data_IF_187749170359
#
_entry.id   IF_187749170359
#
_cell.length_a   1.000
_cell.length_b   1.000
_cell.length_c   1.000
_cell.angle_alpha   90.00
_cell.angle_beta   90.00
_cell.angle_gamma   90.00
#
_symmetry.space_group_name_H-M   'P 1'
#
loop_
_entity.id
_entity.type
_entity.pdbx_description
1 polymer ?
#
# COMPACT_ATOMS: atom_id res chain seq x y z
N UNK A 1 9.88 -43.64 -16.92
CA UNK A 1 10.13 -42.25 -16.26
C UNK A 1 9.24 -41.27 -16.93
N UNK A 2 8.82 -40.71 -16.03
CA UNK A 2 7.96 -39.80 -16.65
C UNK A 2 8.47 -38.59 -16.85
N UNK A 3 7.92 -37.95 -17.76
CA UNK A 3 8.43 -36.22 -17.66
C UNK A 3 8.66 -35.58 -16.59
N UNK A 4 9.45 -34.82 -16.52
CA UNK A 4 9.39 -33.81 -15.09
C UNK A 4 8.92 -32.44 -15.06
N UNK A 5 8.18 -32.61 -14.08
CA UNK A 5 6.87 -32.04 -14.01
C UNK A 5 6.98 -31.04 -12.86
N UNK A 6 6.97 -29.54 -13.77
CA UNK A 6 7.73 -28.49 -13.01
C UNK A 6 6.56 -27.78 -12.57
N UNK A 7 6.34 -28.62 -10.70
CA UNK A 7 5.27 -27.67 -10.03
C UNK A 7 5.94 -26.41 -9.54
N UNK A 8 5.76 -24.97 -10.13
CA UNK A 8 5.75 -24.18 -9.70
C UNK A 8 4.38 -24.02 -8.98
N UNK A 9 4.26 -24.62 -7.31
CA UNK A 9 3.49 -24.54 -6.65
C UNK A 9 3.69 -22.67 -6.13
N UNK A 10 3.17 -22.32 -6.76
CA UNK A 10 2.73 -20.49 -5.46
C UNK A 10 2.12 -20.99 -4.56
N UNK A 11 3.11 -21.27 -3.80
CA UNK A 11 2.73 -21.77 -2.00
C UNK A 11 1.58 -20.60 -1.79
N UNK A 12 1.17 -20.40 -1.51
CA UNK A 12 0.18 -19.25 -1.12
C UNK A 12 -0.77 -18.15 -1.23
N UNK A 13 -1.97 -19.05 -1.94
CA UNK A 13 -2.32 -17.50 -2.64
C UNK A 13 -3.70 -17.82 -1.37
N UNK A 14 -3.98 -19.19 -0.98
CA UNK A 14 -4.91 -19.35 0.57
C UNK A 14 -4.06 -18.43 1.93
N UNK A 15 -2.89 -18.44 1.73
CA UNK A 15 -2.41 -17.56 2.50
C UNK A 15 -1.87 -16.51 2.26
N UNK A 16 -1.88 -16.18 1.22
CA UNK A 16 -1.95 -14.67 0.42
C UNK A 16 -3.17 -13.77 1.13
N UNK A 17 -4.44 -14.24 1.12
CA UNK A 17 -5.62 -13.59 1.78
C UNK A 17 -5.38 -13.62 3.21
N UNK A 18 -5.53 -14.78 3.72
CA UNK A 18 -5.40 -14.85 5.31
C UNK A 18 -4.06 -14.07 5.79
N UNK A 19 -3.24 -13.64 4.97
CA UNK A 19 -1.70 -13.26 5.02
C UNK A 19 -1.58 -11.73 4.63
N UNK A 20 -2.70 -10.82 4.43
CA UNK A 20 -2.99 -9.50 4.38
C UNK A 20 -3.22 -9.11 5.40
N UNK A 21 -3.53 -9.81 6.59
CA UNK A 21 -3.68 -9.67 8.25
C UNK A 21 -2.08 -9.68 8.95
N UNK A 22 -1.20 -10.31 8.47
CA UNK A 22 0.46 -10.30 8.53
C UNK A 22 1.09 -9.44 7.79
N UNK A 23 0.55 -9.19 6.54
CA UNK A 23 1.20 -8.04 5.55
C UNK A 23 0.58 -6.40 6.20
N UNK A 24 -0.06 -6.44 6.61
CA UNK A 24 -0.39 -4.99 7.53
C UNK A 24 0.38 -4.34 8.21
N UNK A 25 1.67 -4.14 8.22
CA UNK A 25 2.87 -3.61 9.30
C UNK A 25 2.74 -2.44 9.07
N UNK A 26 2.57 -1.90 10.31
CA UNK A 26 2.73 -0.44 10.75
C UNK A 26 4.16 -0.21 10.95
N UNK A 27 5.24 1.18 10.41
CA UNK A 27 6.25 1.40 10.76
C UNK A 27 5.61 2.74 11.25
N UNK A 28 5.86 3.25 12.73
CA UNK A 28 6.27 4.48 13.79
C UNK A 28 7.31 5.30 14.27
N UNK A 29 7.37 6.26 13.85
CA UNK A 29 8.50 7.17 14.29
C UNK A 29 7.87 7.17 15.84
N UNK A 30 8.29 7.48 16.85
CA UNK A 30 8.39 8.36 17.99
C UNK A 30 9.10 8.85 18.17
N UNK A 31 8.92 10.15 18.90
CA UNK A 31 9.90 11.23 19.17
C UNK A 31 9.72 10.45 21.15
N UNK A 32 10.67 10.17 21.44
CA UNK A 32 10.78 9.78 22.73
C UNK A 32 12.46 10.02 23.70
N UNK A 33 12.26 10.55 24.78
CA UNK A 33 13.45 10.53 25.46
C UNK A 33 13.77 10.24 26.81
N UNK A 34 12.91 8.91 26.94
CA UNK A 34 12.71 8.50 28.44
C UNK A 34 13.19 7.25 28.45
N UNK A 35 13.98 7.16 27.24
CA UNK A 35 15.08 5.70 27.10
C UNK A 35 16.16 5.93 25.88
N UNK A 36 16.75 4.50 25.51
CA UNK A 36 17.45 4.89 25.00
C UNK A 36 17.33 4.78 23.46
N UNK A 37 17.85 5.14 22.20
CA UNK A 37 17.14 5.45 20.86
C UNK A 37 17.13 4.07 20.66
N UNK A 38 16.34 3.28 19.81
CA UNK A 38 16.02 1.85 19.81
C UNK A 38 15.52 1.61 18.85
N UNK A 39 15.23 -0.13 17.73
CA UNK A 39 13.97 0.08 17.37
C UNK A 39 13.56 -1.39 18.21
N UNK A 40 12.23 -1.32 18.08
CA UNK A 40 11.64 -2.29 18.54
C UNK A 40 10.15 -3.08 17.73
N UNK A 41 9.68 -4.26 17.52
CA UNK A 41 8.45 -4.95 17.17
C UNK A 41 7.69 -5.61 17.48
N UNK A 42 6.81 -5.16 17.86
CA UNK A 42 5.90 -5.77 18.25
C UNK A 42 4.53 -6.58 17.37
N UNK A 43 4.02 -7.65 17.79
CA UNK A 43 3.29 -8.15 17.18
C UNK A 43 1.41 -8.07 17.81
N UNK A 44 1.67 -8.03 19.23
CA UNK A 44 0.25 -7.89 20.32
C UNK A 44 0.75 -6.47 20.69
N UNK A 45 -0.08 -5.53 21.15
CA UNK A 45 -0.04 -4.48 21.94
C UNK A 45 0.30 -4.96 23.74
N UNK A 46 -0.29 -6.24 23.88
CA UNK A 46 0.53 -6.26 25.42
C UNK A 46 1.68 -7.17 25.57
N UNK A 47 2.68 -7.44 24.20
CA UNK A 47 4.10 -7.33 24.22
C UNK A 47 4.70 -5.75 24.88
N UNK A 48 4.53 -4.85 24.52
CA UNK A 48 5.22 -3.42 24.99
C UNK A 48 5.48 -3.18 26.17
N UNK A 49 6.81 -2.77 26.50
CA UNK A 49 7.30 -2.55 27.70
C UNK A 49 6.62 -1.17 27.98
N UNK A 50 5.79 -1.13 28.82
CA UNK A 50 5.22 0.12 29.13
C UNK A 50 6.62 1.14 29.55
N UNK A 51 7.26 0.95 30.20
CA UNK A 51 8.62 1.55 31.04
C UNK A 51 9.19 2.05 29.80
N UNK A 52 9.47 1.59 28.58
CA UNK A 52 10.21 2.39 27.56
C UNK A 52 9.79 3.73 27.19
N UNK A 53 8.39 3.98 27.58
CA UNK A 53 7.78 5.17 26.33
C UNK A 53 6.86 5.98 27.20
N UNK A 54 6.62 7.23 27.03
CA UNK A 54 5.55 8.42 27.27
C UNK A 54 5.15 7.59 27.27
N UNK A 55 3.68 7.69 28.11
CA UNK A 55 2.41 7.71 28.09
C UNK A 55 1.60 8.48 27.30
N UNK A 56 1.68 9.46 26.03
CA UNK A 56 1.32 9.59 25.19
C UNK A 56 1.84 8.65 23.91
N UNK A 57 3.01 8.13 23.63
CA UNK A 57 4.20 7.12 22.74
C UNK A 57 2.69 5.82 22.83
N UNK A 58 2.62 5.57 24.62
CA UNK A 58 1.69 4.50 24.35
C UNK A 58 0.47 4.72 23.87
N UNK A 59 -0.12 5.63 23.99
CA UNK A 59 -1.64 6.06 23.53
C UNK A 59 -1.49 6.07 22.24
N UNK A 60 -0.33 6.29 21.50
CA UNK A 60 -0.25 6.12 19.80
C UNK A 60 -0.13 4.62 19.69
N UNK A 61 0.46 4.16 19.65
CA UNK A 61 0.92 2.53 19.64
C UNK A 61 -0.72 1.53 20.15
N UNK A 62 -1.07 2.46 21.02
CA UNK A 62 -2.65 1.80 21.18
C UNK A 62 -3.72 1.56 19.89
N UNK A 63 -3.52 3.40 20.05
CA UNK A 63 -4.77 3.74 18.54
C UNK A 63 -3.97 2.90 17.43
N UNK A 64 -2.51 2.47 17.55
CA UNK A 64 -2.09 1.71 15.98
C UNK A 64 -2.61 0.40 16.34
N UNK A 65 -2.85 -0.66 17.58
CA UNK A 65 -2.92 -1.75 17.32
C UNK A 65 -4.43 -1.99 17.80
N UNK A 66 -5.45 -0.66 18.12
CA UNK A 66 -7.11 -1.06 17.78
C UNK A 66 -7.58 -1.17 16.18
N UNK A 67 -6.24 -1.33 15.36
CA UNK A 67 -6.94 -1.21 13.75
C UNK A 67 -6.31 -2.75 13.36
N UNK A 68 -5.89 -3.61 14.53
CA UNK A 68 -5.16 -4.94 14.23
C UNK A 68 -4.08 -4.93 12.95
N UNK A 69 -3.26 -4.21 13.08
CA UNK A 69 -2.10 -4.86 12.04
C UNK A 69 -1.64 -5.76 12.34
N UNK A 70 -1.26 -6.74 11.41
CA UNK A 70 -0.29 -7.83 11.80
C UNK A 70 0.96 -7.66 12.80
N UNK A 71 1.70 -6.77 12.52
CA UNK A 71 2.88 -5.76 13.07
C UNK A 71 3.35 -4.59 13.35
N UNK A 72 3.78 -4.16 14.21
CA UNK A 72 4.48 -2.35 14.69
C UNK A 72 5.30 -2.47 14.79
N UNK A 73 6.16 -1.72 13.90
CA UNK A 73 7.59 -1.71 13.93
C UNK A 73 7.77 -0.33 14.43
N UNK A 74 8.33 0.45 15.65
CA UNK A 74 8.49 1.14 16.55
C UNK A 74 10.50 1.18 16.15
N UNK A 75 10.26 2.93 15.64
CA UNK A 75 11.69 3.38 15.64
C UNK A 75 11.78 4.77 16.55
N UNK A 76 11.96 4.74 17.56
CA UNK A 76 12.29 5.58 18.50
C UNK A 76 13.63 6.84 18.28
N UNK A 77 13.44 7.84 18.41
CA UNK A 77 14.37 9.21 18.43
C UNK A 77 14.30 9.76 19.53
N UNK A 78 15.00 10.73 19.69
CA UNK A 78 15.01 12.14 20.76
C UNK A 78 14.53 12.94 20.04
N UNK A 79 14.16 13.99 20.70
CA UNK A 79 13.19 14.87 20.11
C UNK A 79 14.06 15.72 19.67
N UNK A 80 14.92 16.00 19.77
CA UNK A 80 15.84 17.16 18.92
C UNK A 80 16.45 16.38 17.51
N UNK A 81 16.77 14.95 17.26
CA UNK A 81 16.96 14.39 16.44
C UNK A 81 16.33 14.32 15.30
N UNK A 82 17.19 14.36 14.04
CA UNK A 82 17.00 14.55 12.91
C UNK A 82 15.95 13.36 12.42
N UNK A 83 14.91 13.46 12.06
CA UNK A 83 14.08 11.97 11.27
C UNK A 83 14.76 11.48 10.02
N UNK A 84 15.37 11.95 9.64
CA UNK A 84 16.35 11.18 8.11
C UNK A 84 17.02 9.81 8.83
N UNK A 85 17.51 9.75 10.21
CA UNK A 85 18.10 8.60 10.77
C UNK A 85 16.83 7.75 11.15
N UNK A 86 15.97 7.85 11.24
CA UNK A 86 14.51 7.24 11.57
C UNK A 86 14.18 6.56 10.58
N UNK A 87 14.16 7.17 9.48
CA UNK A 87 13.76 6.85 8.23
C UNK A 87 14.79 5.88 7.59
N UNK A 88 15.97 6.00 7.94
CA UNK A 88 17.56 5.28 7.07
C UNK A 88 17.34 3.97 7.61
N UNK A 89 16.92 3.84 9.16
CA UNK A 89 16.43 2.67 9.86
C UNK A 89 15.51 1.51 8.92
N UNK A 90 14.78 2.45 8.93
CA UNK A 90 13.51 1.90 7.73
C UNK A 90 13.29 1.25 6.92
N UNK A 91 14.56 2.12 6.30
CA UNK A 91 14.61 2.35 4.79
C UNK A 91 14.74 0.03 4.56
N UNK A 92 15.44 -0.20 4.64
CA UNK A 92 16.02 -2.34 4.72
C UNK A 92 14.95 -2.99 5.47
N UNK A 93 14.00 -2.31 6.38
CA UNK A 93 12.63 -3.32 6.78
C UNK A 93 11.45 -3.42 5.96
N UNK A 94 10.73 -4.29 6.47
CA UNK A 94 9.36 -4.94 5.33
C UNK A 94 8.34 -4.23 6.07
N UNK A 95 7.80 -3.21 5.70
CA UNK A 95 6.54 -3.05 6.22
C UNK A 95 5.76 -1.81 5.01
N UNK A 96 4.38 -1.36 5.35
CA UNK A 96 3.44 -0.79 3.94
C UNK A 96 3.06 0.86 4.85
N UNK A 97 2.74 0.99 5.97
CA UNK A 97 2.19 2.35 6.23
C UNK A 97 3.30 3.06 7.62
N UNK A 98 3.59 3.96 6.88
CA UNK A 98 4.50 4.73 8.25
C UNK A 98 3.48 6.08 8.67
N UNK A 99 3.66 6.15 9.83
CA UNK A 99 2.91 7.50 10.69
C UNK A 99 4.24 8.17 11.73
N UNK A 100 3.93 9.16 11.83
CA UNK A 100 4.57 9.81 12.92
C UNK A 100 4.09 11.37 13.45
N UNK A 101 3.40 10.87 14.97
CA UNK A 101 2.32 11.01 15.42
C UNK A 101 2.78 12.54 15.84
N UNK A 102 4.09 13.30 16.00
CA UNK A 102 4.50 14.44 16.87
C UNK A 102 5.11 14.49 15.21
N UNK A 103 4.75 14.90 14.25
CA UNK A 103 5.72 15.24 13.16
C UNK A 103 5.40 16.83 12.90
N UNK A 104 6.91 17.84 12.70
CA UNK A 104 6.57 19.09 11.75
C UNK A 104 6.39 19.13 10.59
N UNK A 105 5.79 20.15 10.44
CA UNK A 105 5.68 20.82 8.87
C UNK A 105 7.22 20.31 7.69
N UNK A 106 8.00 20.73 8.64
CA UNK A 106 9.78 20.33 7.96
C UNK A 106 9.66 18.68 7.67
N UNK A 107 9.67 18.18 8.88
CA UNK A 107 9.49 16.65 8.82
C UNK A 107 8.82 16.37 7.76
N UNK A 108 7.21 16.67 7.59
CA UNK A 108 6.27 15.85 6.54
C UNK A 108 7.13 16.00 5.01
N UNK A 109 7.96 17.26 4.90
CA UNK A 109 8.99 17.28 3.46
C UNK A 109 9.63 16.14 3.47
N UNK A 110 10.23 15.85 4.26
CA UNK A 110 11.36 15.01 4.48
C UNK A 110 10.71 13.74 3.94
N UNK A 111 9.71 13.10 4.78
CA UNK A 111 8.90 11.76 4.67
C UNK A 111 8.49 11.74 3.44
N UNK A 112 7.84 12.89 2.89
CA UNK A 112 7.17 12.72 1.74
C UNK A 112 8.22 12.19 0.84
N UNK A 113 9.45 13.26 0.59
CA UNK A 113 10.77 13.26 -0.39
C UNK A 113 10.95 11.12 -0.13
N UNK A 114 11.06 10.79 1.37
CA UNK A 114 11.71 9.61 1.38
C UNK A 114 10.69 8.61 0.72
N UNK A 115 9.47 8.87 1.17
CA UNK A 115 8.30 7.70 0.23
C UNK A 115 8.31 7.66 -1.05
N UNK A 116 8.45 9.23 -1.94
CA UNK A 116 8.19 9.17 -3.19
C UNK A 116 9.98 8.49 -3.59
N UNK A 117 10.89 8.82 -2.99
CA UNK A 117 12.04 8.19 -3.56
C UNK A 117 12.27 6.40 -3.38
N UNK A 118 11.86 6.15 -1.91
CA UNK A 118 11.45 4.62 -1.63
C UNK A 118 10.28 3.76 -3.10
N UNK A 119 9.41 4.49 -3.23
CA UNK A 119 8.56 4.13 -4.40
C UNK A 119 9.00 4.08 -5.63
N UNK A 120 9.96 4.86 -6.76
CA UNK A 120 10.07 5.49 -7.73
C UNK A 120 11.28 5.21 -7.83
N UNK A 121 12.20 5.16 -7.59
CA UNK A 121 13.90 4.67 -7.25
C UNK A 121 13.71 3.36 -7.08
N UNK A 122 13.83 3.14 -5.50
CA UNK A 122 13.48 1.34 -4.91
C UNK A 122 12.44 0.64 -5.03
N UNK A 123 11.69 0.90 -5.65
CA UNK A 123 10.87 0.15 -6.62
C UNK A 123 9.90 -0.58 -5.04
N UNK A 124 9.83 0.07 -3.95
CA UNK A 124 9.22 0.06 -2.41
C UNK A 124 7.52 0.13 -2.43
N UNK A 125 6.64 -0.41 -1.99
CA UNK A 125 5.10 -0.05 -2.05
C UNK A 125 4.89 0.52 -0.44
N UNK A 126 5.85 1.48 0.03
CA UNK A 126 5.84 2.29 1.70
C UNK A 126 4.92 3.04 0.96
N UNK A 127 3.98 3.45 2.49
CA UNK A 127 2.83 4.58 2.15
C UNK A 127 3.53 5.52 3.19
N UNK A 128 2.78 6.68 3.76
CA UNK A 128 3.21 7.11 4.83
C UNK A 128 1.52 7.83 5.09
N UNK A 129 0.72 8.23 6.15
CA UNK A 129 -0.39 8.29 6.31
C UNK A 129 0.07 9.84 7.73
N UNK A 130 -0.13 11.11 6.79
CA UNK A 130 0.43 12.45 7.43
C UNK A 130 -0.91 13.62 7.68
N UNK A 131 -0.55 13.89 8.54
CA UNK A 131 -1.81 14.80 8.69
C UNK A 131 -1.25 16.60 8.08
N UNK A 132 -2.63 16.64 7.02
CA UNK A 132 -3.00 18.09 6.19
C UNK A 132 -1.41 18.19 5.26
N UNK A 133 -1.48 16.93 4.43
CA UNK A 133 -0.03 16.62 4.07
C UNK A 133 -0.48 16.51 2.37
N UNK A 134 -1.13 17.79 1.22
CA UNK A 134 -1.61 16.98 -0.07
C UNK A 134 -0.42 17.58 -0.64
N UNK A 135 0.55 16.30 -0.73
CA UNK A 135 1.32 15.93 -1.65
C UNK A 135 1.23 15.44 -3.18
N UNK A 136 0.22 15.33 -3.67
CA UNK A 136 -0.29 14.91 -4.71
C UNK A 136 0.69 13.83 -5.55
N UNK A 137 0.46 12.53 -4.30
CA UNK A 137 0.79 11.47 -4.65
C UNK A 137 0.24 9.84 -3.72
N UNK A 138 0.20 8.83 -4.53
CA UNK A 138 -0.61 7.45 -4.53
C UNK A 138 0.01 7.14 -2.88
N UNK A 139 1.18 7.30 -2.75
CA UNK A 139 1.96 6.75 -0.98
C UNK A 139 1.81 7.48 -0.26
N UNK A 140 1.07 8.92 0.07
CA UNK A 140 0.73 9.41 0.93
C UNK A 140 -0.69 9.89 1.19
N UNK A 141 -0.97 9.17 2.25
CA UNK A 141 -2.48 9.47 3.12
C UNK A 141 -2.49 10.73 3.62
N UNK A 142 -3.44 11.54 2.92
CA UNK A 142 -3.76 12.88 3.94
C UNK A 142 -4.69 13.34 4.82
N UNK A 143 -4.58 12.63 5.60
CA UNK A 143 -5.30 12.63 7.34
C UNK A 143 -5.34 14.07 7.01
N UNK A 144 -6.90 14.81 7.61
CA UNK A 144 -7.31 16.16 7.77
C UNK A 144 -8.28 16.39 8.81
N UNK A 145 -9.08 15.46 9.22
CA UNK A 145 -9.99 15.47 10.56
C UNK A 145 -8.99 16.07 11.74
N UNK A 146 -9.39 17.20 12.72
CA UNK A 146 -8.79 17.46 13.96
C UNK A 146 -9.84 17.66 15.47
N UNK A 147 -9.40 17.50 16.34
CA UNK A 147 -10.15 17.98 17.57
C UNK A 147 -11.46 16.23 17.79
N UNK A 148 -10.69 14.87 17.30
CA UNK A 148 -11.09 14.01 17.66
C UNK A 148 -11.13 13.44 18.76
N UNK A 149 -12.04 13.65 19.48
CA UNK A 149 -12.52 12.85 20.87
C UNK A 149 -12.72 11.36 21.13
N UNK A 150 -11.58 10.50 21.77
CA UNK A 150 -11.82 9.20 22.16
C UNK A 150 -11.70 9.00 23.59
N UNK A 151 -13.06 9.06 24.59
CA UNK A 151 -13.26 9.04 26.02
C UNK A 151 -12.96 10.21 26.25
N UNK A 152 -11.80 10.52 26.93
CA UNK A 152 -11.65 11.94 27.83
C UNK A 152 -10.62 12.53 27.17
N UNK A 153 -9.95 11.77 26.17
CA UNK A 153 -8.50 12.47 25.48
C UNK A 153 -9.14 12.82 24.02
N UNK A 154 -8.53 13.68 23.85
CA UNK A 154 -8.67 14.48 22.49
C UNK A 154 -7.46 14.86 21.49
N UNK A 155 -7.75 14.25 20.38
CA UNK A 155 -6.27 13.94 19.46
C UNK A 155 -6.28 15.00 18.72
N UNK A 156 -5.39 15.57 18.36
CA UNK A 156 -5.05 16.40 16.92
C UNK A 156 -4.90 15.73 15.56
N UNK A 157 -4.60 16.06 14.68
CA UNK A 157 -4.58 15.31 13.19
C UNK A 157 -3.74 14.42 13.14
N UNK A 158 -2.40 15.31 13.77
CA UNK A 158 -1.43 14.40 13.76
C UNK A 158 -1.01 13.21 14.71
N UNK A 159 -1.57 13.36 15.91
CA UNK A 159 -1.62 12.32 16.56
C UNK A 159 -2.56 11.10 15.97
N UNK A 160 -4.09 11.46 15.56
CA UNK A 160 -4.74 10.69 14.94
C UNK A 160 -4.05 9.79 14.22
N UNK A 161 -3.23 10.20 13.40
CA UNK A 161 -2.89 9.68 11.97
C UNK A 161 -2.37 8.34 12.21
N UNK A 162 -1.59 8.07 13.79
CA UNK A 162 -1.63 6.57 14.23
C UNK A 162 -2.33 6.04 13.91
N UNK A 163 -4.10 6.05 14.21
CA UNK A 163 -5.32 5.38 14.39
C UNK A 163 -5.54 4.96 12.65
N UNK A 164 -5.40 6.24 11.56
CA UNK A 164 -5.54 5.58 10.12
C UNK A 164 -4.44 4.42 9.87
N UNK A 165 -3.49 4.63 10.46
CA UNK A 165 -2.37 4.10 9.92
C UNK A 165 -2.69 2.41 10.47
N UNK A 166 -2.90 2.48 11.28
CA UNK A 166 -3.49 0.77 12.27
C UNK A 166 -5.02 0.37 11.50
N UNK A 167 -5.58 1.30 11.19
CA UNK A 167 -7.17 0.63 10.07
C UNK A 167 -6.81 0.40 8.83
N UNK A 168 -5.53 1.18 7.73
CA UNK A 168 -5.39 0.61 6.52
C UNK A 168 -5.09 -0.26 6.81
N UNK A 169 -4.21 -0.60 7.61
CA UNK A 169 -3.09 -1.61 7.93
C UNK A 169 -3.57 -3.09 8.00
N UNK A 170 -4.91 -2.76 8.73
CA UNK A 170 -5.66 -3.90 9.18
C UNK A 170 -6.98 -4.14 8.49
N UNK A 171 -7.33 -3.55 7.44
CA UNK A 171 -8.04 -3.71 6.47
C UNK A 171 -7.89 -5.01 5.38
N UNK A 172 -9.20 -5.83 5.55
CA UNK A 172 -8.59 -6.35 4.41
C UNK A 172 -8.97 -6.34 2.63
N UNK A 173 -7.72 -6.79 1.27
CA UNK A 173 -8.26 -6.20 0.12
C UNK A 173 -9.38 -6.17 -0.51
N UNK A 174 -10.59 -6.75 -0.74
CA UNK A 174 -11.73 -6.80 -0.67
C UNK A 174 -12.95 -5.33 0.02
N UNK A 175 -11.74 -4.61 0.82
CA UNK A 175 -12.90 -3.44 1.37
C UNK A 175 -11.96 -2.29 1.24
N UNK A 176 -12.91 -1.34 0.98
CA UNK A 176 -12.19 -0.38 1.50
C UNK A 176 -12.72 0.24 2.50
N UNK A 177 -11.71 1.71 2.72
CA UNK A 177 -11.99 2.39 3.98
C UNK A 177 -13.02 3.25 3.78
N UNK A 178 -13.78 3.29 2.74
CA UNK A 178 -14.63 4.17 2.55
C UNK A 178 -15.72 3.65 3.90
N UNK A 179 -16.57 4.53 4.55
CA UNK A 179 -17.31 4.25 5.75
C UNK A 179 -17.14 3.11 6.76
N UNK A 180 -15.76 3.07 7.03
CA UNK A 180 -15.45 2.55 8.01
C UNK A 180 -15.75 3.08 9.08
N UNK A 181 -16.24 2.65 9.77
CA UNK A 181 -16.87 3.24 11.41
C UNK A 181 -15.80 3.24 12.96
N UNK A 182 -15.46 4.54 13.01
CA UNK A 182 -14.88 4.68 14.33
C UNK A 182 -15.82 4.76 15.48
N UNK A 183 -16.05 3.60 15.97
CA UNK A 183 -17.35 3.19 17.45
C UNK A 183 -16.63 3.60 18.50
N UNK A 184 -15.46 4.24 18.63
CA UNK A 184 -14.54 4.70 19.56
C UNK A 184 -14.28 6.67 19.52
N UNK A 185 -14.87 6.85 18.70
CA UNK A 185 -15.01 8.67 18.12
C UNK A 185 -15.94 8.80 18.83
N UNK A 186 -16.19 9.98 19.46
CA UNK A 186 -17.74 10.27 20.01
C UNK A 186 -17.53 11.77 19.50
N UNK A 187 -16.59 12.11 18.69
CA UNK A 187 -16.47 14.09 18.35
C UNK A 187 -15.72 14.03 17.72
N UNK A 188 -16.04 14.86 16.36
CA UNK A 188 -15.03 15.54 15.82
C UNK A 188 -15.18 16.67 15.45
N UNK A 189 -14.35 17.76 14.88
CA UNK A 189 -14.49 18.90 14.52
C UNK A 189 -14.77 18.60 12.70
N UNK A 190 -15.96 18.56 12.21
CA UNK A 190 -16.07 18.49 11.07
C UNK A 190 -15.80 19.22 9.80
N UNK A 191 -15.84 18.88 8.66
CA UNK A 191 -15.54 19.67 7.64
C UNK A 191 -17.15 20.15 7.43
N UNK A 192 -16.77 21.87 6.83
CA UNK A 192 -17.78 22.16 5.69
C UNK A 192 -18.18 22.40 4.73
N UNK A 193 -16.86 22.03 4.06
CA UNK A 193 -17.30 21.23 2.23
C UNK A 193 -16.68 19.75 2.41
N UNK A 194 -17.52 19.15 2.97
CA UNK A 194 -16.72 17.02 2.75
C UNK A 194 -16.49 16.59 1.50
N UNK A 195 -17.10 17.23 0.69
CA UNK A 195 -17.25 16.97 -0.96
C UNK A 195 -16.25 17.39 -1.30
N UNK A 196 -15.34 18.46 -1.68
CA UNK A 196 -14.25 19.17 -1.76
C UNK A 196 -13.54 18.45 -1.42
N UNK A 197 -13.82 18.19 -0.12
CA UNK A 197 -12.46 18.11 0.91
C UNK A 197 -11.79 16.56 -0.11
N UNK A 198 -12.54 15.61 -0.02
CA UNK A 198 -12.53 14.17 -0.78
C UNK A 198 -11.81 14.57 -2.42
N UNK A 199 -12.39 15.34 -2.59
CA UNK A 199 -11.82 15.65 -3.85
C UNK A 199 -10.56 16.14 -3.85
N UNK A 200 -10.44 16.83 -3.35
CA UNK A 200 -8.57 17.44 -2.92
C UNK A 200 -8.22 16.42 -2.52
N UNK A 201 -8.30 15.18 -2.25
CA UNK A 201 -6.96 13.67 -1.98
C UNK A 201 -7.18 14.30 -0.17
N UNK A 202 -8.32 14.63 -0.07
CA UNK A 202 -8.04 14.77 1.93
C UNK A 202 -9.10 13.66 2.58
N UNK A 203 -8.12 12.70 3.07
CA UNK A 203 -8.77 11.94 3.90
C UNK A 203 -9.89 12.04 5.50
N UNK A 204 -10.74 12.69 5.32
CA UNK A 204 -11.41 13.27 6.69
C UNK A 204 -12.59 11.90 7.06
N UNK A 205 -12.99 12.08 8.21
CA UNK A 205 -13.61 11.56 9.49
C UNK A 205 -15.34 12.72 9.01
N UNK A 206 -16.52 11.66 8.94
CA UNK A 206 -17.53 12.77 9.22
C UNK A 206 -18.80 12.16 9.91
N UNK A 207 -19.36 12.41 10.47
CA UNK A 207 -20.45 12.29 11.43
C UNK A 207 -21.62 12.16 10.55
N UNK A 208 -22.62 10.94 10.88
CA UNK A 208 -23.85 10.32 9.99
C UNK A 208 -24.95 10.79 10.74
N UNK A 209 -24.68 11.50 11.66
CA UNK A 209 -25.83 11.35 13.07
C UNK A 209 -26.01 10.29 14.08
N UNK A 210 -25.42 9.33 13.76
CA UNK A 210 -25.09 7.83 14.35
C UNK A 210 -23.81 7.41 14.91
N UNK A 211 -22.65 7.73 13.90
CA UNK A 211 -21.46 7.30 13.89
C UNK A 211 -20.76 8.24 13.28
N UNK A 212 -19.48 7.98 13.74
CA UNK A 212 -18.35 8.28 13.21
C UNK A 212 -17.27 7.65 12.03
N UNK A 213 -17.04 7.91 11.06
CA UNK A 213 -16.88 7.33 9.98
C UNK A 213 -16.09 7.99 8.94
N UNK A 214 -14.95 7.04 8.20
CA UNK A 214 -14.11 7.97 7.51
C UNK A 214 -14.83 7.94 6.13
N UNK A 215 -15.13 9.37 5.62
CA UNK A 215 -15.83 9.61 4.52
C UNK A 215 -15.57 8.85 3.10
N UNK A 216 -14.64 8.74 2.53
CA UNK A 216 -14.09 8.16 1.37
C UNK A 216 -12.61 7.77 1.85
N UNK A 217 -12.32 6.12 1.06
CA UNK A 217 -10.78 5.66 1.28
C UNK A 217 -9.88 6.44 0.38
N UNK A 218 -9.40 7.60 0.27
CA UNK A 218 -8.84 8.18 -0.97
C UNK A 218 -7.28 8.71 -0.19
N UNK A 219 -6.37 8.55 -1.40
CA UNK A 219 -4.69 9.10 -0.91
C UNK A 219 -5.03 10.56 -1.49
N UNK A 220 -3.82 10.94 -1.55
CA UNK A 220 -3.36 12.81 -1.56
C UNK A 220 -3.29 13.06 -3.12
N UNK A 221 -3.36 11.93 -3.72
CA UNK A 221 -3.19 11.90 -5.60
C UNK A 221 -4.61 12.49 -5.84
N UNK A 222 -4.46 13.73 -6.99
CA UNK A 222 -5.67 14.40 -7.24
C UNK A 222 -5.07 14.65 -8.84
N UNK A 223 -3.95 14.81 -9.56
CA UNK A 223 -3.80 14.97 -10.61
C UNK A 223 -3.36 14.25 -11.51
N UNK A 224 -4.79 14.11 -11.85
CA UNK A 224 -4.97 13.05 -13.27
C UNK A 224 -4.21 13.09 -14.46
N UNK A 225 -3.62 11.74 -15.18
CA UNK A 225 -3.23 11.76 -16.57
C UNK A 225 -3.88 10.58 -17.27
N UNK A 226 -2.90 10.73 -18.44
CA UNK A 226 -3.25 9.26 -19.24
C UNK A 226 -2.43 7.95 -18.67
N UNK A 227 -1.26 8.09 -17.54
CA UNK A 227 -0.54 6.98 -17.03
C UNK A 227 -1.65 6.61 -15.90
N UNK A 228 -1.99 7.81 -15.36
CA UNK A 228 -2.20 7.41 -13.96
C UNK A 228 -4.12 8.16 -13.95
N UNK A 229 -4.94 7.39 -13.94
CA UNK A 229 -6.28 8.07 -13.93
C UNK A 229 -7.06 8.23 -12.89
N UNK A 230 -8.21 8.73 -12.39
CA UNK A 230 -8.79 8.73 -11.28
C UNK A 230 -8.49 7.73 -9.73
N UNK A 231 -8.51 6.52 -10.15
CA UNK A 231 -8.64 4.97 -10.22
C UNK A 231 -7.29 4.95 -9.27
N UNK A 232 -6.44 5.58 -9.17
CA UNK A 232 -5.12 5.77 -8.74
C UNK A 232 -4.61 6.71 -7.41
N UNK A 233 -6.29 7.89 -6.99
CA UNK A 233 -6.82 8.38 -5.61
C UNK A 233 -7.27 6.98 -4.36
N UNK A 234 -7.36 5.98 -5.24
CA UNK A 234 -8.78 5.23 -4.34
C UNK A 234 -7.35 4.40 -3.69
N UNK A 235 -7.42 4.53 -2.03
CA UNK A 235 -6.38 3.90 -1.37
C UNK A 235 -6.54 2.09 -1.66
N UNK A 236 -7.66 1.78 -1.57
CA UNK A 236 -7.61 0.29 -2.36
C UNK A 236 -7.25 -0.49 -3.74
N UNK A 237 -7.15 0.47 -4.68
CA UNK A 237 -6.73 0.55 -5.53
C UNK A 237 -5.14 0.51 -6.02
N UNK A 238 -4.50 1.12 -4.97
CA UNK A 238 -2.93 1.50 -4.79
C UNK A 238 -2.65 0.14 -3.30
N UNK A 239 -3.87 -0.36 -3.00
CA UNK A 239 -3.11 -1.59 -2.22
C UNK A 239 -3.41 -3.04 -2.88
N UNK A 240 -4.31 -3.13 -3.76
CA UNK A 240 -3.87 -4.34 -4.43
C UNK A 240 -2.89 -4.09 -5.53
N UNK A 241 -2.55 -3.04 -5.96
CA UNK A 241 -1.49 -3.09 -6.93
C UNK A 241 -0.28 -3.05 -6.21
N UNK A 242 0.12 -2.51 -5.26
CA UNK A 242 1.19 -2.96 -4.15
C UNK A 242 1.50 -4.15 -4.19
N UNK A 243 0.41 -5.11 -3.40
CA UNK A 243 0.03 -6.61 -3.37
C UNK A 243 0.69 -7.29 -4.50
N UNK A 244 0.38 -6.98 -5.96
CA UNK A 244 0.46 -7.47 -7.22
C UNK A 244 1.75 -7.51 -7.60
N UNK A 245 2.47 -5.83 -7.30
CA UNK A 245 3.93 -5.74 -7.72
C UNK A 245 4.45 -6.49 -6.74
N UNK A 246 4.43 -6.61 -5.31
CA UNK A 246 5.20 -7.42 -4.17
C UNK A 246 5.61 -8.64 -4.69
N UNK A 247 4.45 -9.34 -4.90
CA UNK A 247 4.01 -11.13 -4.61
C UNK A 247 4.46 -11.13 -6.47
N UNK A 248 4.63 -10.41 -7.59
CA UNK A 248 5.10 -11.14 -8.54
C UNK A 248 6.71 -10.72 -8.60
N UNK A 249 7.45 -9.93 -8.05
CA UNK A 249 8.75 -9.04 -8.07
C UNK A 249 9.55 -10.05 -6.74
N UNK A 250 8.66 -10.30 -5.86
CA UNK A 250 9.46 -11.50 -4.85
C UNK A 250 9.39 -12.94 -5.07
N UNK A 251 7.99 -13.20 -6.01
CA UNK A 251 8.45 -14.66 -6.54
C UNK A 251 9.52 -14.86 -7.66
N UNK A 252 9.65 -13.69 -8.70
CA UNK A 252 10.44 -13.33 -9.55
C UNK A 252 12.09 -13.36 -9.10
N UNK A 253 12.37 -12.90 -7.31
CA UNK A 253 13.64 -12.65 -7.27
C UNK A 253 14.20 -14.18 -6.45
N UNK A 254 13.19 -14.91 -6.13
CA UNK A 254 13.25 -16.32 -5.00
C UNK A 254 13.33 -17.98 -5.96
N UNK A 255 12.82 -17.55 -7.53
CA UNK A 255 12.36 -18.41 -7.71
C UNK A 255 13.41 -18.07 -9.11
N UNK A 256 13.43 -17.19 -9.83
CA UNK A 256 13.99 -17.12 -11.39
C UNK A 256 15.82 -16.38 -11.30
N UNK A 257 15.46 -15.57 -10.51
CA UNK A 257 16.88 -14.52 -10.60
C UNK A 257 18.06 -15.65 -9.91
N UNK A 258 18.89 -15.47 -11.36
CA UNK A 258 20.23 -16.39 -10.70
C UNK A 258 20.43 -17.87 -10.79
N UNK A 259 18.75 -18.63 -10.94
CA UNK A 259 18.77 -19.65 -10.61
C UNK A 259 18.00 -20.49 -12.38
N UNK A 260 17.65 -19.92 -13.16
CA UNK A 260 17.10 -20.61 -14.35
C UNK A 260 18.09 -19.94 -15.51
N UNK A 261 17.75 -20.13 -16.41
CA UNK A 261 18.25 -19.49 -17.91
C UNK A 261 16.98 -18.74 -18.38
N UNK A 262 17.28 -17.67 -18.96
CA UNK A 262 16.76 -16.43 -19.56
C UNK A 262 16.30 -17.00 -21.17
N UNK A 263 15.78 -18.07 -21.20
CA UNK A 263 15.37 -18.86 -22.54
C UNK A 263 13.56 -18.38 -22.46
N UNK A 264 12.89 -18.28 -23.72
CA UNK A 264 11.73 -18.40 -24.14
C UNK A 264 10.60 -19.16 -23.38
N UNK A 265 11.40 -20.88 -23.45
CA UNK A 265 10.54 -21.81 -22.02
C UNK A 265 10.29 -20.81 -20.64
N UNK A 266 11.55 -20.80 -20.07
CA UNK A 266 11.48 -20.16 -18.58
C UNK A 266 10.32 -18.87 -18.57
N UNK A 267 11.20 -18.00 -19.78
CA UNK A 267 9.76 -16.78 -19.76
C UNK A 267 8.21 -17.15 -19.85
N UNK A 268 7.98 -17.96 -20.40
CA UNK A 268 6.47 -18.61 -20.62
C UNK A 268 5.94 -19.44 -19.24
N UNK A 269 6.82 -19.95 -18.60
CA UNK A 269 6.68 -20.66 -17.41
C UNK A 269 6.55 -19.25 -16.32
N UNK A 270 6.97 -18.54 -16.61
CA UNK A 270 6.67 -17.49 -15.54
C UNK A 270 5.43 -16.51 -15.54
N UNK A 271 5.26 -16.03 -16.94
CA UNK A 271 4.03 -15.22 -17.56
C UNK A 271 3.14 -16.90 -17.26
N UNK A 272 2.94 -17.92 -17.18
CA UNK A 272 1.93 -18.90 -16.73
C UNK A 272 1.27 -18.47 -15.40
N UNK A 273 2.83 -18.68 -14.81
CA UNK A 273 2.48 -18.42 -13.25
C UNK A 273 1.85 -16.89 -12.56
N UNK A 274 2.53 -16.11 -13.25
CA UNK A 274 1.42 -14.42 -12.99
C UNK A 274 0.57 -14.72 -13.62
N UNK A 275 -0.48 -15.45 -14.91
CA UNK A 275 -1.73 -15.27 -14.86
C UNK A 275 -2.11 -16.37 -14.29
N UNK A 276 -2.19 -17.57 -13.43
CA UNK A 276 -2.70 -18.52 -12.71
C UNK A 276 -3.32 -17.55 -11.30
N UNK A 277 -1.67 -16.52 -11.11
CA UNK A 277 -2.28 -15.54 -9.56
C UNK A 277 -3.51 -14.85 -10.01
N UNK A 278 -3.01 -14.01 -11.32
CA UNK A 278 -4.22 -13.04 -11.58
C UNK A 278 -5.69 -13.91 -11.86
N UNK A 279 -5.49 -15.17 -12.28
CA UNK A 279 -6.96 -15.93 -12.01
C UNK A 279 -7.68 -16.37 -10.94
N UNK A 280 -6.38 -16.45 -9.89
CA UNK A 280 -6.74 -16.80 -8.65
C UNK A 280 -7.29 -15.47 -7.69
N UNK A 281 -6.88 -14.26 -8.35
CA UNK A 281 -6.93 -13.00 -7.19
C UNK A 281 -8.68 -12.34 -8.05
N UNK A 282 -8.96 -12.61 -9.26
CA UNK A 282 -10.09 -12.49 -9.98
C UNK A 282 -11.20 -13.26 -8.96
N UNK A 283 -10.75 -14.41 -8.64
CA UNK A 283 -12.06 -15.48 -7.76
C UNK A 283 -12.25 -14.97 -6.71
N UNK A 284 -11.24 -14.22 -6.29
CA UNK A 284 -11.47 -13.43 -4.80
C UNK A 284 -11.86 -12.30 -4.68
N UNK A 285 -12.52 -11.95 -6.07
CA UNK A 285 -12.67 -10.58 -5.92
C UNK A 285 -11.81 -9.14 -5.63
N UNK A 286 -10.17 -9.31 -5.56
CA UNK A 286 -9.44 -8.42 -6.12
C UNK A 286 -9.17 -7.84 -7.52
N UNK A 287 -9.58 -8.75 -8.44
CA UNK A 287 -9.47 -8.27 -9.66
C UNK A 287 -10.91 -8.30 -10.16
N UNK A 288 -11.85 -7.74 -11.54
CA UNK A 288 -12.39 -7.72 -12.04
C UNK A 288 -12.53 -9.06 -12.99
N UNK A 289 -13.47 -9.87 -12.76
CA UNK A 289 -13.66 -11.20 -13.08
C UNK A 289 -14.21 -11.40 -14.55
N UNK A 290 -14.85 -10.79 -15.34
CA UNK A 290 -14.93 -10.40 -16.47
C UNK A 290 -13.76 -9.88 -17.22
N UNK A 291 -12.77 -9.24 -17.01
CA UNK A 291 -11.78 -8.92 -17.51
C UNK A 291 -11.12 -9.89 -17.92
N UNK A 292 -10.13 -9.87 -19.11
CA UNK A 292 -8.95 -10.48 -19.02
C UNK A 292 -7.96 -10.31 -18.81
N UNK A 293 -7.69 -10.60 -17.12
CA UNK A 293 -6.45 -10.07 -16.37
C UNK A 293 -5.42 -10.87 -16.94
N UNK A 294 -4.52 -10.38 -17.56
CA UNK A 294 -3.68 -11.23 -18.08
C UNK A 294 -2.06 -10.46 -18.40
N UNK A 295 -0.67 -11.34 -17.98
CA UNK A 295 0.78 -10.97 -17.95
C UNK A 295 0.50 -11.82 -19.40
N UNK A 296 1.93 -10.96 -20.21
CA UNK A 296 2.58 -11.47 -21.87
C UNK A 296 3.92 -10.96 -21.65
N UNK A 297 4.61 -11.50 -22.66
CA UNK A 297 5.78 -10.90 -23.10
C UNK A 297 5.84 -9.68 -23.87
N UNK A 298 6.49 -8.27 -23.29
CA UNK A 298 6.16 -7.26 -24.21
C UNK A 298 6.79 -7.10 -24.98
N UNK A 299 6.21 -7.62 -26.05
CA UNK A 299 7.39 -7.70 -27.52
C UNK A 299 8.21 -6.10 -28.01
N UNK A 300 7.05 -4.63 -27.38
CA UNK A 300 7.71 -3.31 -27.91
C UNK A 300 8.62 -3.12 -26.75
N UNK A 301 8.98 -3.65 -25.32
CA UNK A 301 9.78 -3.00 -24.93
C UNK A 301 11.19 -4.18 -25.21
N UNK A 302 10.64 -5.64 -26.15
CA UNK A 302 11.77 -5.91 -26.12
C UNK A 302 12.41 -5.74 -27.47
N UNK A 303 11.47 -5.43 -28.24
CA UNK A 303 12.22 -4.80 -29.72
C UNK A 303 13.11 -3.30 -29.63
N UNK A 304 12.42 -2.72 -28.68
CA UNK A 304 13.21 -1.94 -28.22
C UNK A 304 14.66 -1.64 -27.92
N UNK A 305 14.67 -2.75 -26.94
CA UNK A 305 16.24 -3.29 -26.72
C UNK A 305 16.73 -4.16 -26.96
N UNK A 306 16.66 -4.60 -28.27
CA UNK A 306 16.99 -5.21 -29.26
C UNK A 306 17.49 -3.88 -30.35
N UNK A 307 16.71 -3.36 -30.49
CA UNK A 307 16.93 -2.26 -31.59
C UNK A 307 18.50 -1.38 -31.21
N UNK A 308 18.56 -1.85 -29.86
CA UNK A 308 19.87 -0.63 -29.24
C UNK A 308 21.11 -1.31 -29.78
N UNK A 309 21.11 -2.57 -30.38
CA UNK A 309 22.30 -3.68 -30.84
C UNK A 309 21.96 -3.83 -31.91
N UNK A 310 20.99 -4.17 -32.78
CA UNK A 310 20.59 -4.97 -33.71
C UNK A 310 20.00 -4.07 -34.40
N UNK A 311 19.28 -4.39 -35.84
CA UNK A 311 18.47 -4.06 -36.92
C UNK A 311 17.17 -4.87 -36.94
N UNK A 312 16.29 -4.51 -36.24
CA UNK A 312 15.12 -5.96 -36.14
C UNK A 312 13.58 -4.90 -36.52
N UNK A 313 14.26 -3.93 -37.60
CA UNK A 313 13.15 -3.79 -37.85
C UNK A 313 11.91 -4.37 -38.96
N UNK A 314 12.55 -5.54 -39.43
CA UNK A 314 12.24 -6.58 -40.38
C UNK A 314 11.59 -7.99 -39.72
N UNK A 315 11.80 -7.71 -37.99
CA UNK A 315 12.05 -9.15 -37.43
C UNK A 315 10.04 -8.96 -37.04
N UNK A 316 9.85 -10.62 -37.16
CA UNK A 316 8.25 -11.03 -36.70
C UNK A 316 8.11 -10.77 -35.44
N UNK A 317 7.07 -10.35 -35.02
CA UNK A 317 6.75 -10.38 -33.56
C UNK A 317 7.28 -11.87 -32.67
N UNK A 318 6.84 -12.79 -32.94
CA UNK A 318 7.42 -14.27 -32.76
C UNK A 318 8.94 -14.44 -32.35
N UNK A 319 9.75 -14.08 -33.93
CA UNK A 319 10.88 -13.43 -33.75
C UNK A 319 11.52 -12.58 -32.44
N UNK A 320 10.75 -11.54 -32.24
CA UNK A 320 11.47 -11.10 -30.95
C UNK A 320 10.77 -11.28 -29.69
N UNK A 321 9.67 -12.17 -29.55
CA UNK A 321 9.40 -13.25 -28.21
C UNK A 321 10.68 -14.11 -27.77
N UNK A 322 10.86 -14.44 -28.74
CA UNK A 322 12.08 -15.60 -28.51
C UNK A 322 14.03 -15.25 -28.67
N UNK A 323 13.60 -14.10 -28.89
CA UNK A 323 14.89 -13.62 -29.02
C UNK A 323 16.09 -13.51 -27.52
N UNK A 324 16.83 -13.63 -27.83
CA UNK A 324 18.21 -13.75 -26.61
C UNK A 324 18.34 -11.80 -26.12
N UNK A 325 17.81 -11.70 -25.06
CA UNK A 325 18.21 -10.07 -24.24
C UNK A 325 19.26 -10.09 -23.22
N UNK A 326 19.84 -11.00 -23.25
CA UNK A 326 20.73 -11.48 -22.05
C UNK A 326 19.95 -12.19 -21.02
N UNK A 327 20.34 -10.63 -19.83
CA UNK A 327 19.90 -11.33 -18.12
C UNK A 327 18.52 -10.68 -18.12
N UNK A 328 18.05 -9.86 -19.22
CA UNK A 328 16.44 -8.84 -19.14
C UNK A 328 15.26 -9.86 -19.63
N UNK A 329 14.28 -9.29 -19.16
CA UNK A 329 13.36 -10.33 -19.38
C UNK A 329 12.31 -9.04 -19.27
N UNK A 330 11.50 -8.80 -20.67
CA UNK A 330 10.04 -7.58 -20.57
C UNK A 330 9.01 -8.22 -20.51
N UNK A 331 8.82 -8.04 -19.46
CA UNK A 331 6.93 -8.37 -19.23
C UNK A 331 5.83 -6.95 -18.98
N UNK A 332 4.97 -7.50 -19.58
CA UNK A 332 3.49 -6.38 -19.36
C UNK A 332 2.42 -7.25 -18.90
N UNK A 333 1.54 -6.45 -17.97
CA UNK A 333 0.20 -7.08 -17.70
C UNK A 333 -0.63 -6.15 -18.18
N UNK A 334 -2.00 -6.45 -18.22
CA UNK A 334 -3.12 -5.59 -18.36
C UNK A 334 -4.12 -6.32 -16.93
N UNK A 335 -4.52 -5.60 -16.05
CA UNK A 335 -5.66 -5.88 -15.04
C UNK A 335 -6.45 -4.94 -14.93
N UNK A 336 -7.43 -5.19 -14.26
CA UNK A 336 -8.74 -4.39 -13.65
C UNK A 336 -8.88 -5.04 -12.65
N UNK A 337 -8.95 -4.28 -11.21
CA UNK A 337 -9.25 -4.20 -9.96
C UNK A 337 -10.35 -4.20 -9.68
N UNK A 338 -10.98 -4.93 -9.06
CA UNK A 338 -12.29 -4.92 -8.42
C UNK A 338 -12.75 -3.84 -7.73
N UNK A 339 -13.07 -2.46 -7.70
CA UNK A 339 -13.84 -1.49 -7.38
C UNK A 339 -14.60 -2.11 -5.85
N UNK A 340 -15.14 -1.12 -4.86
CA UNK A 340 -15.64 -1.09 -3.76
C UNK A 340 -16.92 -0.45 -4.27
N UNK A 341 -18.34 -1.24 -3.72
CA UNK A 341 -19.64 -0.48 -3.76
C UNK A 341 -19.66 0.60 -3.32
N UNK A 342 -19.67 1.73 -3.31
CA UNK A 342 -19.75 3.29 -2.38
C UNK A 342 -20.54 3.85 -2.49
N UNK A 343 -21.31 4.02 -4.03
CA UNK A 343 -22.58 5.09 -4.35
C UNK A 343 -23.64 4.24 -5.00
N UNK A 344 -25.04 4.51 -4.39
CA UNK A 344 -25.76 3.29 -4.92
C UNK A 344 -26.78 5.04 -5.89
N UNK A 345 -27.31 4.90 -6.89
CA UNK A 345 -28.67 5.69 -7.26
C UNK A 345 -29.73 4.32 -7.26
N UNK A 346 -30.82 4.81 -6.33
CA UNK A 346 -32.03 3.72 -6.22
C UNK A 346 -33.60 4.58 -6.42
N UNK A 347 -34.06 4.31 -8.32
CA UNK A 347 -35.22 4.73 -8.36
C UNK A 347 -36.55 4.01 -7.61
N UNK A 348 -37.22 4.73 -6.51
CA UNK A 348 -38.51 3.58 -6.56
C UNK A 348 -39.75 4.29 -7.16
N UNK A 349 -40.66 3.89 -8.12
CA UNK A 349 -41.91 4.27 -8.73
C UNK A 349 -42.87 3.71 -7.75
N UNK A 350 -43.76 4.49 -7.62
CA UNK A 350 -45.31 4.17 -6.90
C UNK A 350 -46.01 4.16 -7.62
N UNK A 351 -47.09 3.11 -8.38
CA UNK A 351 -48.01 3.53 -8.87
C UNK A 351 -49.44 3.35 -8.09
#
# INVERSE_FOLDING_TARGET
MGLPKILIEFKTLAETIIARSERGIVAVILKDNSNTTESHTYTKESEIVKSHFTASNLAYLSLIFMGNPSKVIVERMQTDSDISVALERLKNKHWYYLTVPSVTDDEKNTVVEFIKNMRNTFHKTFKAVLPSCGANFEGIINFCTDNIKVGSKTYTTSEFCARIAGILAGLPLNRSATYFALNEVTSIRESETPDEDVDNGKLILINDGIKIKIARGVNSFTDFNDEKGEDFSKIKIIEAIDMMRDDVRTTFEDEFVGKVENSYDNKIVFVAAVNKYFKDLANRGVLYDEFDNKAEIDIESTRLWLSLTKDVSSWEDEKIKTANTGTYVFLKANVQVQDAIEDMNFGIYIE
#
